data_IF_552103050406
#
_entry.id   IF_552103050406
#
_cell.length_a   1.000
_cell.length_b   1.000
_cell.length_c   1.000
_cell.angle_alpha   90.00
_cell.angle_beta   90.00
_cell.angle_gamma   90.00
#
_symmetry.space_group_name_H-M   'P 1'
#
loop_
_entity.id
_entity.type
_entity.pdbx_description
1 polymer ?
#
# COMPACT_ATOMS: atom_id res chain seq x y z
N UNK A 1 -1.55 -8.03 1.27
CA UNK A 1 -2.60 -8.23 1.85
C UNK A 1 -3.96 -8.92 2.66
N UNK A 2 -5.02 -8.18 1.63
CA UNK A 2 -5.56 -8.78 1.51
C UNK A 2 -6.03 -10.54 1.55
N UNK A 3 -5.25 -10.90 0.17
CA UNK A 3 -4.96 -12.67 0.68
C UNK A 3 -4.44 -13.46 1.66
N UNK A 4 -3.93 -12.79 2.20
CA UNK A 4 -3.46 -13.28 3.49
C UNK A 4 -4.09 -13.37 4.88
N UNK A 5 -5.26 -12.49 4.69
CA UNK A 5 -6.29 -11.96 5.71
C UNK A 5 -7.11 -13.28 5.34
N UNK A 6 -7.60 -13.68 4.26
CA UNK A 6 -8.35 -14.35 3.19
C UNK A 6 -7.85 -16.07 3.31
N UNK A 7 -6.26 -16.24 4.34
CA UNK A 7 -5.75 -17.07 3.95
C UNK A 7 -5.93 -17.97 2.33
N UNK A 8 -5.52 -17.22 1.21
CA UNK A 8 -5.14 -17.05 -0.27
C UNK A 8 -3.90 -16.99 -0.24
N UNK A 9 -2.72 -16.85 0.97
CA UNK A 9 -1.47 -16.64 0.48
C UNK A 9 -1.11 -16.45 2.17
N UNK A 10 0.16 -17.31 1.98
CA UNK A 10 0.71 -17.71 3.37
C UNK A 10 1.95 -15.92 3.69
N UNK A 11 2.51 -15.69 2.83
CA UNK A 11 3.13 -15.25 2.98
C UNK A 11 3.43 -13.63 2.05
N UNK A 12 4.23 -12.73 2.41
CA UNK A 12 4.36 -11.39 1.32
C UNK A 12 5.64 -11.06 0.98
N UNK A 13 6.71 -10.81 0.05
CA UNK A 13 7.85 -10.80 -0.08
C UNK A 13 8.24 -9.36 -0.29
N UNK A 14 8.87 -8.79 -0.05
CA UNK A 14 9.02 -7.26 -0.23
C UNK A 14 10.50 -6.74 -0.24
N UNK A 15 11.28 -5.67 -0.69
CA UNK A 15 12.32 -5.64 -0.68
C UNK A 15 12.69 -4.33 0.43
N UNK A 16 13.28 -3.27 0.10
CA UNK A 16 13.62 -2.39 1.58
C UNK A 16 12.53 -1.91 2.16
N UNK A 17 11.96 -2.61 3.37
CA UNK A 17 11.25 -1.82 3.96
C UNK A 17 11.00 -0.29 4.56
N UNK A 18 12.28 -0.04 4.72
CA UNK A 18 12.79 1.70 5.27
C UNK A 18 12.58 2.55 4.40
N UNK A 19 12.04 2.05 2.80
CA UNK A 19 12.04 3.21 2.04
C UNK A 19 10.85 3.67 1.82
N UNK A 20 11.70 4.94 2.26
CA UNK A 20 10.57 6.74 2.16
C UNK A 20 9.42 7.15 0.75
N UNK A 21 8.59 7.37 0.95
CA UNK A 21 7.48 7.25 -0.32
C UNK A 21 6.26 8.53 0.04
N UNK A 22 6.32 9.49 -0.50
CA UNK A 22 4.89 10.39 -0.65
C UNK A 22 4.45 9.99 -1.41
N UNK A 23 3.42 9.28 -0.93
CA UNK A 23 2.09 8.71 -1.52
C UNK A 23 1.02 9.69 -1.40
N UNK A 24 -0.13 9.85 -2.90
CA UNK A 24 -1.20 10.39 -2.95
C UNK A 24 -1.99 9.96 -3.43
N UNK A 25 -3.58 10.00 -3.66
CA UNK A 25 -4.39 9.47 -4.58
C UNK A 25 -4.39 9.77 -6.14
N UNK A 26 -4.58 8.69 -6.71
CA UNK A 26 -4.79 8.99 -8.66
C UNK A 26 -5.66 9.83 -8.54
N UNK A 27 -6.84 9.75 -8.15
CA UNK A 27 -8.05 10.89 -8.34
C UNK A 27 -7.33 12.34 -7.94
N UNK A 28 -6.80 12.68 -7.22
CA UNK A 28 -6.34 13.93 -6.97
C UNK A 28 -4.99 14.30 -8.15
N UNK A 29 -4.82 13.36 -8.17
CA UNK A 29 -3.57 13.96 -9.43
C UNK A 29 -3.72 14.06 -10.59
N UNK A 30 -4.63 12.89 -10.92
CA UNK A 30 -5.48 13.22 -12.27
C UNK A 30 -6.05 14.75 -12.37
N UNK A 31 -6.72 14.95 -11.24
CA UNK A 31 -7.21 16.71 -11.04
C UNK A 31 -6.14 17.24 -11.15
N UNK A 32 -5.22 17.60 -10.69
CA UNK A 32 -4.03 18.41 -11.02
C UNK A 32 -3.44 18.50 -12.82
N UNK A 33 -3.53 17.22 -13.33
CA UNK A 33 -3.29 17.09 -14.88
C UNK A 33 -3.86 18.04 -15.77
N UNK A 34 -5.74 18.14 -14.98
CA UNK A 34 -6.45 18.58 -15.20
C UNK A 34 -6.10 20.34 -15.61
N UNK A 35 -5.83 21.12 -14.21
CA UNK A 35 -5.60 21.92 -13.94
C UNK A 35 -4.28 22.90 -14.10
N UNK A 36 -3.41 22.26 -14.67
CA UNK A 36 -2.31 22.82 -15.23
C UNK A 36 -2.51 22.78 -16.95
N UNK A 37 -3.50 22.30 -17.72
CA UNK A 37 -4.08 22.85 -18.99
C UNK A 37 -4.64 23.75 -19.14
N UNK A 38 -5.38 24.06 -17.82
CA UNK A 38 -6.39 25.26 -17.66
C UNK A 38 -5.53 26.63 -17.69
N UNK A 39 -4.22 26.63 -17.93
CA UNK A 39 -3.67 28.09 -17.46
C UNK A 39 -3.38 28.52 -18.60
N UNK A 40 -2.99 30.02 -18.53
CA UNK A 40 -2.90 30.66 -19.34
C UNK A 40 -1.20 30.78 -20.41
N UNK A 41 -0.37 30.24 -19.00
CA UNK A 41 1.41 29.55 -19.26
C UNK A 41 1.35 28.28 -18.89
N UNK A 42 1.87 27.76 -20.00
CA UNK A 42 2.69 26.31 -19.81
C UNK A 42 4.08 26.49 -18.73
N UNK A 43 3.56 25.49 -17.97
CA UNK A 43 4.80 25.46 -16.72
C UNK A 43 5.06 23.94 -16.24
N UNK A 44 5.99 23.85 -15.41
CA UNK A 44 6.20 22.23 -15.11
C UNK A 44 5.72 22.48 -12.94
N UNK A 45 4.99 21.24 -12.92
CA UNK A 45 4.48 21.42 -11.70
C UNK A 45 5.03 20.09 -10.72
N UNK A 46 5.38 20.02 -9.55
CA UNK A 46 5.66 19.20 -8.95
C UNK A 46 4.26 18.91 -7.61
N UNK A 47 3.38 17.61 -8.15
CA UNK A 47 2.33 17.11 -7.58
C UNK A 47 2.62 15.89 -6.52
N UNK A 48 2.46 16.49 -5.07
CA UNK A 48 2.79 15.44 -3.82
C UNK A 48 1.81 15.98 -2.84
N UNK A 49 1.99 14.85 -1.57
CA UNK A 49 1.38 15.61 -0.52
C UNK A 49 2.32 16.22 0.29
N UNK A 50 3.92 16.11 0.32
CA UNK A 50 4.56 16.67 0.92
C UNK A 50 4.85 15.74 2.12
N UNK A 51 4.58 14.85 2.38
CA UNK A 51 4.14 13.90 3.98
C UNK A 51 5.05 12.73 2.70
N UNK A 52 5.67 11.75 3.83
CA UNK A 52 6.90 10.54 3.66
C UNK A 52 6.55 9.41 4.43
N UNK A 53 5.80 8.22 4.35
CA UNK A 53 5.70 6.84 4.91
C UNK A 53 6.28 5.95 4.71
N UNK A 54 6.91 4.92 5.27
CA UNK A 54 7.97 3.91 5.24
C UNK A 54 7.14 2.75 4.67
N UNK A 55 7.58 1.83 3.68
CA UNK A 55 6.97 0.80 3.50
C UNK A 55 6.51 -0.30 4.68
N UNK A 56 7.47 0.02 5.30
CA UNK A 56 6.84 -0.91 6.71
C UNK A 56 5.41 -0.49 7.51
N UNK A 57 5.52 1.15 7.66
CA UNK A 57 4.12 1.24 8.35
C UNK A 57 3.52 1.17 6.98
N UNK A 58 3.29 1.41 6.35
CA UNK A 58 2.09 1.54 4.69
C UNK A 58 1.74 -0.07 4.84
N UNK A 59 2.56 -1.42 5.26
CA UNK A 59 1.94 -2.81 5.46
C UNK A 59 1.63 -2.66 6.92
N UNK A 60 1.88 -2.20 8.15
CA UNK A 60 1.36 -2.59 9.11
C UNK A 60 -0.33 -1.20 9.17
N UNK A 61 -0.50 -0.07 8.45
CA UNK A 61 -1.69 0.06 7.90
C UNK A 61 -2.41 -0.34 7.23
N UNK A 62 -1.90 -1.36 6.17
CA UNK A 62 -2.68 -2.27 5.62
C UNK A 62 -3.34 -3.17 6.25
N UNK A 63 -2.71 -3.71 7.14
CA UNK A 63 -3.17 -5.17 7.92
C UNK A 63 -4.12 -4.72 8.89
N UNK A 64 -3.96 -3.44 9.25
CA UNK A 64 -4.49 -2.97 10.42
C UNK A 64 -5.99 -2.34 9.99
N UNK A 65 -6.19 -2.35 8.37
CA UNK A 65 -7.87 -2.74 8.10
C UNK A 65 -8.53 -3.89 8.30
N UNK A 66 -7.58 -4.83 7.87
CA UNK A 66 -8.67 -6.16 8.37
C UNK A 66 -8.14 -6.32 9.60
N UNK A 67 -8.23 -5.75 10.71
CA UNK A 67 -7.96 -6.22 12.18
C UNK A 67 -7.05 -6.77 12.93
N UNK A 68 -5.67 -6.91 11.71
CA UNK A 68 -4.45 -7.07 12.18
C UNK A 68 -3.49 -6.85 12.50
N UNK A 69 -2.82 -7.12 13.63
CA UNK A 69 -1.30 -6.08 13.69
C UNK A 69 -0.23 -7.08 13.78
N UNK A 70 0.77 -6.15 13.48
CA UNK A 70 2.00 -6.86 13.16
C UNK A 70 3.52 -6.29 13.83
N UNK A 71 4.22 -7.19 14.34
CA UNK A 71 5.28 -6.99 14.93
C UNK A 71 6.61 -7.34 13.99
N UNK A 72 7.48 -6.33 14.03
CA UNK A 72 8.83 -6.72 12.77
C UNK A 72 10.00 -7.22 13.88
N UNK A 73 10.36 -8.19 13.70
CA UNK A 73 11.79 -8.48 14.16
C UNK A 73 12.89 -9.15 13.22
N UNK A 74 14.22 -8.48 13.69
CA UNK A 74 15.47 -9.08 12.50
C UNK A 74 15.56 -7.39 11.89
N UNK A 75 16.56 -7.62 11.03
CA UNK A 75 17.06 -6.29 10.44
C UNK A 75 17.29 -6.83 8.88
N UNK A 76 17.18 -5.38 8.24
CA UNK A 76 18.08 -5.67 6.98
C UNK A 76 16.65 -6.94 5.85
N UNK A 77 18.05 -7.94 5.45
CA UNK A 77 16.96 -8.36 4.89
C UNK A 77 16.87 -9.76 5.88
N UNK A 78 17.12 -10.01 6.87
CA UNK A 78 16.90 -11.17 7.48
C UNK A 78 15.29 -10.61 8.60
N UNK A 79 14.74 -9.44 8.29
CA UNK A 79 13.73 -8.74 8.95
C UNK A 79 12.05 -9.20 8.03
N UNK A 80 11.56 -9.60 8.78
CA UNK A 80 10.33 -10.57 8.80
C UNK A 80 8.94 -9.92 9.85
N UNK A 81 7.82 -9.91 9.56
CA UNK A 81 6.84 -9.49 10.27
C UNK A 81 5.63 -10.66 10.84
N UNK A 82 5.66 -10.96 12.19
CA UNK A 82 4.36 -11.56 12.52
C UNK A 82 3.38 -10.95 13.16
N UNK A 83 2.73 -12.00 13.02
CA UNK A 83 1.14 -11.31 13.40
C UNK A 83 1.26 -11.54 14.82
N UNK A 84 1.04 -10.45 15.98
CA UNK A 84 0.52 -10.12 17.10
C UNK A 84 -0.85 -10.24 17.88
N UNK A 85 -1.58 -9.59 16.82
CA UNK A 85 -3.03 -9.85 17.35
C UNK A 85 -4.22 -9.88 16.31
N UNK A 86 -4.87 -10.68 16.17
CA UNK A 86 -5.84 -10.67 14.89
C UNK A 86 -7.59 -10.71 15.64
N UNK A 87 -8.18 -9.27 15.59
CA UNK A 87 -9.27 -8.88 16.24
C UNK A 87 -10.81 -8.81 15.40
N UNK A 88 -10.27 -9.43 14.03
CA UNK A 88 -11.76 -9.32 13.49
C UNK A 88 -12.11 -10.70 13.07
N UNK A 89 -13.65 -11.00 13.32
CA UNK A 89 -14.06 -12.11 13.21
C UNK A 89 -14.14 -13.10 11.58
N UNK A 90 -13.71 -12.04 10.74
CA UNK A 90 -14.00 -12.72 9.25
C UNK A 90 -12.55 -13.34 8.70
N UNK A 91 -11.28 -12.87 9.59
CA UNK A 91 -9.94 -13.03 9.58
C UNK A 91 -9.36 -14.10 10.50
N UNK A 92 -8.84 -14.98 10.98
CA UNK A 92 -8.18 -15.51 11.72
C UNK A 92 -6.80 -16.48 10.99
N UNK A 93 -5.98 -15.61 11.24
CA UNK A 93 -4.48 -15.48 11.16
C UNK A 93 -4.27 -16.08 12.79
N UNK A 94 -3.01 -17.02 12.81
CA UNK A 94 -2.54 -17.83 13.95
C UNK A 94 -1.52 -16.59 14.32
N UNK A 95 -1.51 -16.32 15.34
CA UNK A 95 -0.66 -15.37 16.76
C UNK A 95 0.60 -16.44 16.47
N UNK A 96 1.67 -14.79 16.24
CA UNK A 96 3.30 -15.63 15.70
C UNK A 96 3.38 -16.34 14.36
N UNK A 97 2.35 -16.32 13.56
CA UNK A 97 2.48 -16.64 11.61
C UNK A 97 3.49 -15.44 11.17
N UNK A 98 4.67 -15.96 10.60
CA UNK A 98 5.26 -14.99 9.65
C UNK A 98 4.02 -14.21 8.41
N UNK A 99 3.89 -13.26 8.23
CA UNK A 99 3.30 -12.82 6.72
C UNK A 99 3.94 -12.22 6.11
N UNK A 100 4.56 -11.39 5.93
CA UNK A 100 5.76 -10.61 5.96
C UNK A 100 7.33 -11.18 5.71
N UNK A 101 8.05 -10.96 4.63
CA UNK A 101 9.59 -11.49 4.74
C UNK A 101 10.52 -10.56 3.97
N UNK A 102 11.81 -9.67 3.91
CA UNK A 102 12.25 -9.61 3.22
C UNK A 102 13.20 -10.61 2.25
N UNK A 103 13.05 -9.88 0.94
CA UNK A 103 13.92 -11.21 -0.18
C UNK A 103 14.95 -9.98 -1.36
N UNK A 104 15.82 -10.10 -1.20
CA UNK A 104 17.06 -9.74 -1.46
C UNK A 104 16.43 -9.44 -3.01
N UNK A 105 15.83 -10.21 -3.91
CA UNK A 105 15.57 -10.43 -5.13
C UNK A 105 14.65 -9.13 -5.31
N UNK A 106 14.02 -8.45 -4.59
CA UNK A 106 13.07 -7.21 -4.82
C UNK A 106 14.20 -6.00 -4.14
N UNK A 107 15.45 -5.57 -4.15
CA UNK A 107 16.18 -5.07 -3.63
C UNK A 107 16.64 -4.11 -5.44
N UNK A 108 16.70 -3.14 -5.64
CA UNK A 108 16.82 -2.65 -6.84
C UNK A 108 18.38 -2.54 -6.60
N UNK A 109 19.31 -2.50 -7.97
CA UNK A 109 20.55 -1.84 -7.73
C UNK A 109 21.17 -0.62 -7.22
N UNK A 110 20.23 0.23 -7.34
CA UNK A 110 20.48 1.59 -6.80
C UNK A 110 18.59 1.89 -6.40
N UNK A 111 18.80 1.82 -4.86
CA UNK A 111 17.59 2.30 -4.25
C UNK A 111 17.72 3.82 -3.79
N UNK A 112 16.10 4.36 -4.12
CA UNK A 112 16.11 5.70 -3.84
C UNK A 112 15.50 5.66 -1.79
N UNK A 113 16.49 5.79 -1.13
CA UNK A 113 15.66 5.88 0.09
C UNK A 113 14.47 6.62 0.87
N UNK A 114 14.41 8.04 0.13
CA UNK A 114 13.85 9.29 -0.13
C UNK A 114 13.46 9.73 -1.28
N UNK A 115 11.72 9.60 -1.22
CA UNK A 115 11.09 10.57 -2.08
C UNK A 115 10.12 11.45 -1.45
N UNK A 116 9.78 12.44 -1.48
CA UNK A 116 9.74 13.69 -0.73
C UNK A 116 9.70 14.67 -2.15
N UNK A 117 7.95 14.80 -2.53
CA UNK A 117 7.70 16.41 -3.24
C UNK A 117 7.64 17.22 -2.56
N UNK A 118 7.98 19.07 -2.88
CA UNK A 118 7.21 20.37 -2.49
C UNK A 118 6.23 20.38 -3.38
N UNK A 119 5.52 20.93 -3.34
CA UNK A 119 3.67 21.15 -4.18
C UNK A 119 3.40 22.22 -3.93
N UNK A 120 4.61 23.40 -3.20
CA UNK A 120 4.29 24.79 -2.67
C UNK A 120 3.65 25.31 -4.22
N UNK A 121 4.51 25.07 -5.31
CA UNK A 121 3.85 26.11 -6.62
C UNK A 121 2.79 24.97 -7.05
N UNK A 122 2.24 24.20 -7.23
CA UNK A 122 1.06 23.67 -7.36
C UNK A 122 -0.17 24.07 -6.49
N UNK A 123 -0.24 24.26 -5.10
CA UNK A 123 -0.62 25.21 -4.28
C UNK A 123 -1.45 26.07 -4.34
N UNK A 124 -0.07 26.98 -4.79
CA UNK A 124 -0.29 28.65 -4.84
C UNK A 124 -0.09 28.72 -6.70
N UNK A 125 -0.28 28.36 -7.21
CA UNK A 125 -0.40 28.68 -8.81
C UNK A 125 -1.91 28.01 -9.28
N UNK A 126 -2.17 27.04 -8.63
CA UNK A 126 -3.27 25.76 -9.20
C UNK A 126 -4.28 25.90 -8.66
N UNK A 127 -4.21 26.17 -7.25
CA UNK A 127 -5.27 26.06 -6.05
C UNK A 127 -5.15 24.92 -5.95
N UNK A 128 -4.49 23.94 -6.05
CA UNK A 128 -4.42 22.27 -5.85
C UNK A 128 -4.15 21.88 -4.83
N UNK A 129 -5.05 21.13 -3.81
CA UNK A 129 -4.33 20.74 -2.99
C UNK A 129 -5.55 18.97 -2.57
N UNK A 130 -4.16 17.91 -2.23
CA UNK A 130 -4.82 16.44 -1.99
C UNK A 130 -6.15 16.57 -1.02
N UNK A 131 -6.91 16.19 -1.31
CA UNK A 131 -8.23 16.03 -0.62
C UNK A 131 -8.38 14.11 0.13
N UNK A 132 -7.51 13.60 -0.21
CA UNK A 132 -7.13 12.05 0.17
C UNK A 132 -6.16 12.38 1.01
N UNK A 133 -6.44 11.58 2.74
CA UNK A 133 -4.76 11.24 3.42
C UNK A 133 -4.12 9.93 2.87
N UNK A 134 -3.28 9.39 3.58
CA UNK A 134 -2.96 8.39 3.50
C UNK A 134 -3.51 7.56 4.12
N UNK A 135 -4.17 7.48 5.15
CA UNK A 135 -5.46 6.57 5.54
C UNK A 135 -6.70 6.34 4.82
N UNK A 136 -7.18 7.00 4.61
CA UNK A 136 -7.99 7.35 2.89
C UNK A 136 -8.25 5.94 2.08
N UNK A 137 -6.51 6.45 1.76
CA UNK A 137 -5.88 5.73 0.57
C UNK A 137 -5.66 3.93 0.39
N UNK A 138 -5.36 3.92 1.55
CA UNK A 138 -4.99 2.50 2.30
C UNK A 138 -6.33 2.08 2.20
N UNK A 139 -7.17 3.04 3.39
CA UNK A 139 -8.50 2.07 3.27
C UNK A 139 -9.17 1.68 1.90
N UNK A 140 -9.66 2.46 0.90
CA UNK A 140 -9.87 2.60 -0.36
C UNK A 140 -8.93 1.01 -1.35
N UNK A 141 -7.72 1.23 -0.94
CA UNK A 141 -7.36 0.14 -1.70
C UNK A 141 -7.71 -0.92 -0.91
N UNK A 142 -7.26 -1.15 0.66
CA UNK A 142 -7.93 -2.64 1.23
C UNK A 142 -9.37 -3.07 1.02
N UNK A 143 -10.38 -1.90 0.92
CA UNK A 143 -11.85 -2.35 0.68
C UNK A 143 -11.71 -2.74 -0.72
N UNK A 144 -11.32 -2.62 -1.55
CA UNK A 144 -11.46 -2.80 -2.76
C UNK A 144 -10.78 -4.48 -3.01
N UNK A 145 -9.53 -4.76 -2.82
CA UNK A 145 -9.11 -5.72 -2.73
C UNK A 145 -9.56 -6.88 -1.92
N UNK A 146 -10.56 -6.96 -0.80
CA UNK A 146 -10.92 -7.70 0.36
C UNK A 146 -12.25 -8.33 -0.31
N UNK A 147 -12.94 -7.20 -1.13
CA UNK A 147 -14.05 -7.07 -1.93
C UNK A 147 -13.63 -8.48 -2.97
N UNK A 148 -12.88 -8.02 -3.58
CA UNK A 148 -12.49 -8.82 -5.04
C UNK A 148 -12.01 -10.49 -4.72
N UNK A 149 -10.86 -10.56 -3.85
CA UNK A 149 -10.25 -11.80 -3.02
C UNK A 149 -12.08 -12.63 -2.17
N UNK A 150 -12.92 -11.96 -2.16
CA UNK A 150 -14.07 -12.46 -1.56
C UNK A 150 -14.84 -13.30 -2.76
N UNK A 151 -14.79 -12.45 -3.66
CA UNK A 151 -15.45 -12.99 -4.77
C UNK A 151 -14.97 -14.44 -5.66
N UNK A 152 -13.54 -14.42 -5.32
CA UNK A 152 -12.70 -15.60 -5.59
C UNK A 152 -12.92 -16.69 -4.82
N UNK A 153 -12.66 -16.75 -3.41
CA UNK A 153 -13.38 -17.26 -2.18
C UNK A 153 -14.79 -17.99 -3.14
N UNK A 154 -16.00 -17.20 -3.03
CA UNK A 154 -17.14 -17.82 -3.75
C UNK A 154 -17.21 -18.93 -4.87
N UNK A 155 -16.15 -18.55 -5.84
CA UNK A 155 -15.88 -19.38 -7.12
C UNK A 155 -15.36 -20.54 -6.41
N UNK A 156 -14.04 -20.11 -5.78
CA UNK A 156 -13.45 -21.88 -5.55
C UNK A 156 -14.19 -22.50 -4.79
N UNK A 157 -14.74 -22.18 -3.62
CA UNK A 157 -16.28 -22.61 -2.78
C UNK A 157 -17.22 -23.54 -3.49
N UNK A 158 -17.39 -22.71 -4.89
CA UNK A 158 -18.20 -23.52 -6.16
C UNK A 158 -17.90 -24.17 -6.50
N UNK A 159 -16.95 -24.43 -6.74
CA UNK A 159 -15.74 -25.62 -7.56
C UNK A 159 -15.28 -25.22 -8.94
N UNK A 160 -15.46 -23.63 -9.11
CA UNK A 160 -14.96 -22.67 -10.09
C UNK A 160 -13.21 -23.05 -10.24
N UNK A 161 -12.73 -23.21 -11.30
CA UNK A 161 -11.50 -22.78 -11.23
C UNK A 161 -10.87 -21.40 -10.92
N UNK A 162 -10.32 -20.94 -10.49
CA UNK A 162 -9.71 -19.39 -10.14
C UNK A 162 -8.01 -19.60 -10.52
N UNK A 163 -7.55 -19.11 -12.00
CA UNK A 163 -6.43 -19.02 -12.24
C UNK A 163 -5.84 -18.07 -11.06
N UNK A 164 -4.67 -18.88 -10.43
CA UNK A 164 -4.13 -17.88 -9.61
C UNK A 164 -3.63 -16.50 -10.79
N UNK A 165 -2.97 -15.58 -10.45
CA UNK A 165 -1.87 -14.44 -11.08
C UNK A 165 -0.78 -14.61 -11.81
N UNK A 166 -0.38 -15.88 -11.01
CA UNK A 166 1.18 -16.39 -11.59
C UNK A 166 0.75 -17.56 -12.70
N UNK A 167 0.18 -17.96 -12.98
CA UNK A 167 -0.63 -18.99 -14.02
C UNK A 167 -1.56 -18.77 -14.86
#
# INVERSE_FOLDING_TARGET
TAKIALGLQDKLYLGNLDALRDWGHAKDYVEAMWLILQQDVAEDYVIATGVTTSVRDFVKMSFKQVGIELEFKGEGVEEKAYVVSCNNTDYQLEIGKEVVAVDPAYFRPTEVDLLIGDPTKSKTKLGWKPQYDLEGLVEDMMAADVEHFKKELMLKAAGYSVKNQFE
#
